data_IF_855559152912
#
_entry.id   IF_855559152912
#
_cell.length_a   1.000
_cell.length_b   1.000
_cell.length_c   1.000
_cell.angle_alpha   90.00
_cell.angle_beta   90.00
_cell.angle_gamma   90.00
#
_symmetry.space_group_name_H-M   'P 1'
#
loop_
_entity.id
_entity.type
_entity.pdbx_description
1 polymer ?
#
# COMPACT_ATOMS: atom_id res chain seq x y z
N UNK A 1 -1.88 -8.26 -2.15
CA UNK A 1 -3.56 -8.01 -1.68
C UNK A 1 -4.09 -6.30 -1.44
N UNK A 2 -5.15 -6.64 -2.29
CA UNK A 2 -6.14 -5.84 -2.29
C UNK A 2 -7.24 -5.87 -1.25
N UNK A 3 -7.37 -5.15 -0.49
CA UNK A 3 -8.72 -4.84 0.17
C UNK A 3 -9.57 -3.23 -0.57
N UNK A 4 -10.90 -3.96 -0.84
CA UNK A 4 -11.44 -2.50 -0.59
C UNK A 4 -12.99 -2.12 -0.17
N UNK A 5 -13.02 -1.37 0.82
CA UNK A 5 -13.91 -0.81 1.55
C UNK A 5 -14.89 0.19 1.16
N UNK A 6 -16.59 0.28 1.39
CA UNK A 6 -17.25 0.69 0.74
C UNK A 6 -17.75 1.33 1.49
N UNK A 7 -17.77 2.68 2.13
CA UNK A 7 -18.35 3.37 3.04
C UNK A 7 -19.96 4.03 2.42
N UNK A 8 -21.34 3.40 2.60
CA UNK A 8 -22.47 3.73 1.59
C UNK A 8 -22.91 5.24 2.19
N UNK A 9 -22.36 5.42 3.41
CA UNK A 9 -23.15 6.70 4.52
C UNK A 9 -22.87 7.59 3.68
N UNK A 10 -21.45 7.92 3.19
CA UNK A 10 -20.64 9.35 2.96
C UNK A 10 -20.27 9.08 1.67
N UNK A 11 -20.85 8.41 0.67
CA UNK A 11 -20.09 7.99 -0.88
C UNK A 11 -18.48 8.23 -0.89
N UNK A 12 -17.72 7.64 0.48
CA UNK A 12 -16.45 7.16 -0.33
C UNK A 12 -16.12 5.72 -0.31
N UNK A 13 -15.11 5.72 -1.00
CA UNK A 13 -14.49 4.25 -1.28
C UNK A 13 -12.97 4.29 -0.98
N UNK A 14 -12.58 3.39 0.16
CA UNK A 14 -11.39 3.50 0.84
C UNK A 14 -10.75 2.35 -0.63
N UNK A 15 -9.70 2.25 -0.69
CA UNK A 15 -8.81 1.32 -1.40
C UNK A 15 -7.74 1.37 -0.58
N UNK A 16 -7.44 -0.29 -0.48
CA UNK A 16 -6.53 -0.27 0.72
C UNK A 16 -5.47 -1.67 0.12
N UNK A 17 -4.13 -0.94 -0.60
CA UNK A 17 -3.53 -1.98 -1.64
C UNK A 17 -1.82 -2.33 -1.29
N UNK A 18 -1.06 -2.93 -1.54
CA UNK A 18 0.02 -3.20 -0.89
C UNK A 18 1.27 -1.59 -1.44
N UNK A 19 0.53 -1.01 -2.62
CA UNK A 19 1.41 -0.13 -2.98
C UNK A 19 0.05 1.01 -4.00
N UNK A 20 0.44 2.26 -3.43
CA UNK A 20 -0.56 3.58 -3.63
C UNK A 20 -0.11 3.38 -5.57
N UNK A 21 -0.91 4.48 -6.18
CA UNK A 21 -0.91 4.47 -7.76
C UNK A 21 0.04 5.49 -8.28
N UNK A 22 0.93 5.69 -7.04
CA UNK A 22 1.62 6.40 -7.24
C UNK A 22 3.18 6.19 -6.47
N UNK A 23 4.51 5.91 -7.16
CA UNK A 23 5.57 5.70 -6.67
C UNK A 23 5.93 7.09 -6.59
N UNK A 24 6.87 6.93 -4.62
CA UNK A 24 7.77 7.89 -4.85
C UNK A 24 9.52 7.75 -5.14
N UNK A 25 10.03 8.38 -5.47
CA UNK A 25 11.47 8.22 -5.81
C UNK A 25 12.27 9.26 -5.32
N UNK A 26 13.67 9.17 -4.97
CA UNK A 26 13.97 9.96 -4.42
C UNK A 26 15.39 10.15 -5.29
N UNK A 27 15.47 11.62 -6.25
CA UNK A 27 16.38 11.88 -7.10
C UNK A 27 17.89 12.18 -6.34
N UNK A 28 18.72 12.24 -7.23
CA UNK A 28 20.05 12.37 -7.36
C UNK A 28 20.43 13.53 -6.35
N UNK A 29 19.28 14.67 -6.38
CA UNK A 29 19.74 16.06 -5.91
C UNK A 29 18.90 15.65 -4.53
N UNK A 30 18.46 14.59 -3.97
CA UNK A 30 17.91 14.26 -2.83
C UNK A 30 15.96 14.82 -2.85
N UNK A 31 15.56 15.10 -3.44
CA UNK A 31 14.32 15.42 -3.64
C UNK A 31 13.44 14.54 -4.25
N UNK A 32 12.33 14.31 -3.56
CA UNK A 32 11.14 13.42 -3.93
C UNK A 32 9.99 13.80 -5.16
N UNK A 33 10.63 12.73 -5.90
CA UNK A 33 9.84 12.58 -7.35
C UNK A 33 8.82 11.76 -7.13
N UNK A 34 7.55 12.03 -7.71
CA UNK A 34 6.34 11.19 -8.08
C UNK A 34 5.77 11.02 -9.37
N UNK A 35 5.71 9.40 -9.53
CA UNK A 35 5.60 8.90 -11.15
C UNK A 35 4.20 8.17 -10.85
N UNK A 36 3.58 8.37 -12.09
CA UNK A 36 2.34 7.55 -11.98
C UNK A 36 3.39 5.80 -11.95
N UNK A 37 2.25 5.11 -10.90
CA UNK A 37 2.68 3.21 -11.09
C UNK A 37 1.91 2.68 -12.35
N UNK A 38 3.04 1.85 -13.33
CA UNK A 38 2.43 1.43 -14.01
C UNK A 38 1.86 -0.33 -13.73
N UNK A 39 0.54 -0.33 -12.51
CA UNK A 39 0.14 -1.43 -12.57
C UNK A 39 -1.20 -1.94 -13.18
N UNK A 40 -1.91 -2.74 -13.49
CA UNK A 40 -2.90 -3.20 -13.74
C UNK A 40 -4.44 -2.37 -12.54
N UNK A 41 -4.14 -2.92 -11.60
CA UNK A 41 -4.44 -2.81 -10.38
C UNK A 41 -4.97 -1.24 -10.65
N UNK A 42 -4.17 -0.70 -10.60
CA UNK A 42 -4.27 1.24 -10.39
C UNK A 42 -5.01 1.92 -11.61
N UNK A 43 -4.77 0.98 -12.78
CA UNK A 43 -5.38 1.45 -14.08
C UNK A 43 -7.50 0.90 -13.74
N UNK A 44 -7.16 -0.32 -13.55
CA UNK A 44 -8.30 -0.77 -13.30
C UNK A 44 -9.59 -0.26 -12.50
N UNK A 45 -8.89 0.16 -11.37
CA UNK A 45 -10.05 0.50 -10.29
C UNK A 45 -9.73 2.31 -10.79
N UNK A 46 -8.77 2.78 -11.36
CA UNK A 46 -9.37 4.30 -12.18
C UNK A 46 -10.28 4.10 -12.96
N UNK A 47 -10.78 3.34 -13.59
CA UNK A 47 -11.65 3.45 -15.01
C UNK A 47 -12.98 3.21 -14.13
N UNK A 48 -12.81 2.64 -12.55
CA UNK A 48 -14.25 2.07 -11.65
C UNK A 48 -14.65 3.94 -12.24
N UNK A 49 -16.08 3.90 -12.70
CA UNK A 49 -16.94 5.01 -12.75
C UNK A 49 -17.99 5.11 -12.19
N UNK A 50 -17.12 4.85 -10.57
CA UNK A 50 -18.54 5.47 -9.68
C UNK A 50 -18.73 6.69 -8.88
N UNK A 51 -19.58 7.70 -8.46
CA UNK A 51 -19.58 9.00 -8.42
C UNK A 51 -19.24 9.01 -6.63
N UNK A 52 -18.19 8.42 -6.31
CA UNK A 52 -17.64 8.64 -4.74
C UNK A 52 -16.20 9.16 -4.81
N UNK A 53 -16.49 9.65 -3.83
CA UNK A 53 -14.42 10.28 -3.20
C UNK A 53 -14.02 8.82 -3.00
N UNK A 54 -12.72 8.54 -3.55
CA UNK A 54 -11.90 7.60 -3.94
C UNK A 54 -10.72 7.82 -2.75
N UNK A 55 -10.32 7.08 -1.55
CA UNK A 55 -9.27 7.61 -0.43
C UNK A 55 -8.44 5.85 -0.99
N UNK A 56 -7.33 6.25 -1.61
CA UNK A 56 -5.97 5.34 -1.92
C UNK A 56 -4.98 5.08 -0.79
N UNK A 57 -4.76 4.06 0.21
CA UNK A 57 -3.93 3.92 1.33
C UNK A 57 -3.23 2.50 1.04
N UNK A 58 -1.91 3.19 1.04
CA UNK A 58 -0.74 1.70 0.69
C UNK A 58 0.88 2.38 0.98
N UNK A 59 1.59 1.73 0.47
CA UNK A 59 3.22 2.21 0.67
C UNK A 59 3.42 2.75 -0.84
N UNK A 60 4.45 3.92 -0.31
CA UNK A 60 4.53 4.97 -1.39
C UNK A 60 5.62 4.67 -2.34
N UNK A 61 6.52 3.47 -2.07
CA UNK A 61 6.98 2.86 -3.13
C UNK A 61 9.03 3.54 -2.19
N UNK A 62 8.81 4.15 -1.44
CA UNK A 62 9.62 4.88 -0.80
C UNK A 62 10.27 4.40 0.79
N UNK A 63 11.52 4.25 1.18
CA UNK A 63 11.50 3.98 2.93
C UNK A 63 12.18 5.66 3.24
N UNK A 64 11.56 5.76 4.07
CA UNK A 64 11.51 7.16 4.83
C UNK A 64 11.49 7.25 6.38
N UNK A 65 13.06 7.48 6.92
CA UNK A 65 12.88 7.44 8.56
C UNK A 65 12.63 9.08 8.95
N UNK A 66 12.91 10.10 8.56
CA UNK A 66 12.82 11.05 9.05
C UNK A 66 11.02 11.76 9.01
N UNK A 67 10.74 12.30 9.97
CA UNK A 67 9.69 12.92 10.41
C UNK A 67 9.02 13.92 9.45
N UNK A 68 10.05 15.09 8.98
CA UNK A 68 10.03 16.05 8.29
C UNK A 68 9.62 15.60 6.59
N UNK A 69 10.63 14.35 5.92
CA UNK A 69 10.19 13.87 4.90
C UNK A 69 9.28 13.03 4.48
N UNK A 70 8.87 12.48 5.48
CA UNK A 70 7.20 11.75 5.71
C UNK A 70 5.89 12.67 5.73
N UNK A 71 6.30 14.14 6.65
CA UNK A 71 5.21 15.04 6.61
C UNK A 71 5.62 15.53 4.89
N UNK A 72 6.51 15.54 4.25
CA UNK A 72 6.58 17.01 3.21
C UNK A 72 5.84 15.39 1.75
N UNK A 73 6.15 13.66 1.92
CA UNK A 73 5.53 13.33 1.03
C UNK A 73 3.89 12.78 1.86
N UNK A 74 3.80 12.74 2.73
CA UNK A 74 2.09 13.32 3.23
C UNK A 74 1.37 14.38 2.62
N UNK A 75 1.96 15.60 2.64
CA UNK A 75 1.60 16.92 1.86
C UNK A 75 1.08 16.98 0.78
N UNK A 76 2.20 16.28 -0.43
CA UNK A 76 2.24 16.14 -1.56
C UNK A 76 0.92 15.15 -1.71
N UNK A 77 0.94 13.92 -1.62
CA UNK A 77 -0.14 12.61 -1.55
C UNK A 77 -1.52 13.36 -0.87
N UNK A 78 -1.57 14.17 -0.03
CA UNK A 78 -3.62 14.24 0.57
C UNK A 78 -4.06 14.81 -0.40
N UNK A 79 -3.76 15.71 -1.46
CA UNK A 79 -4.14 16.38 -2.50
C UNK A 79 -4.92 15.85 -3.56
N UNK A 80 -4.44 13.80 -3.66
CA UNK A 80 -5.02 13.36 -3.94
C UNK A 80 -6.14 12.30 -3.49
N UNK A 81 -5.88 12.57 -2.18
CA UNK A 81 -6.97 11.61 -1.18
C UNK A 81 -6.00 10.02 -1.22
N UNK A 82 -4.64 10.07 -1.42
CA UNK A 82 -3.66 9.05 -1.37
C UNK A 82 -2.87 9.34 -0.03
N UNK A 83 -3.21 8.57 0.90
CA UNK A 83 -2.90 8.24 2.19
C UNK A 83 -1.66 6.85 2.43
N UNK A 84 -0.29 7.71 3.01
CA UNK A 84 1.00 6.75 2.19
C UNK A 84 0.94 6.30 3.91
N UNK A 85 1.48 4.46 4.18
CA UNK A 85 2.05 3.88 4.61
C UNK A 85 3.20 3.59 4.53
N UNK A 86 4.29 4.11 5.76
CA UNK A 86 5.29 4.44 5.24
C UNK A 86 6.00 2.56 6.51
N UNK A 87 6.62 2.22 5.72
CA UNK A 87 7.24 0.55 6.13
C UNK A 87 9.11 0.72 6.08
N UNK A 88 9.31 0.36 7.11
CA UNK A 88 11.10 0.24 7.12
C UNK A 88 11.37 -0.76 6.09
N UNK A 89 12.62 -1.23 5.72
CA UNK A 89 13.08 -2.24 4.31
C UNK A 89 12.84 -3.42 5.23
N UNK A 90 12.60 -3.15 6.35
CA UNK A 90 12.64 -5.15 6.85
C UNK A 90 11.43 -5.38 6.75
N UNK A 91 10.24 -4.59 7.62
CA UNK A 91 9.09 -4.59 7.23
C UNK A 91 8.37 -5.14 5.78
N UNK A 92 9.18 -4.44 4.72
CA UNK A 92 8.89 -4.14 3.45
C UNK A 92 9.26 -5.70 2.99
N UNK A 93 10.23 -5.99 2.96
CA UNK A 93 10.93 -7.60 2.51
C UNK A 93 10.18 -8.48 3.79
N UNK A 94 9.96 -8.61 4.84
CA UNK A 94 9.24 -9.52 5.44
C UNK A 94 7.97 -9.68 4.88
N UNK A 95 7.11 -8.47 4.90
CA UNK A 95 5.87 -8.30 4.34
C UNK A 95 5.43 -8.82 2.71
N UNK A 96 5.89 -8.32 1.63
CA UNK A 96 5.62 -8.45 0.64
C UNK A 96 7.02 -9.35 -0.38
N UNK A 97 7.96 -9.42 0.25
CA UNK A 97 8.92 -10.50 -0.68
C UNK A 97 8.35 -11.77 0.21
N UNK A 98 8.51 -11.56 1.65
CA UNK A 98 8.23 -13.11 2.57
C UNK A 98 6.76 -13.42 2.38
N UNK A 99 5.75 -12.82 2.58
CA UNK A 99 4.88 -13.65 2.77
C UNK A 99 3.70 -13.64 1.36
N UNK A 100 3.76 -12.21 1.04
CA UNK A 100 2.99 -12.01 0.10
C UNK A 100 3.48 -12.20 -1.50
N UNK A 101 4.75 -12.50 -1.43
CA UNK A 101 5.00 -13.42 -3.08
C UNK A 101 5.25 -14.66 -2.62
N UNK A 102 6.19 -14.83 -1.45
CA UNK A 102 6.14 -16.74 -1.00
C UNK A 102 5.43 -17.47 -0.90
N UNK A 103 4.35 -16.87 -0.09
CA UNK A 103 3.43 -17.64 0.28
C UNK A 103 2.18 -17.31 0.06
N UNK A 104 1.32 -16.33 -0.29
CA UNK A 104 0.06 -15.72 -0.57
C UNK A 104 0.04 -16.20 -1.99
N UNK A 105 0.74 -15.54 -3.17
CA UNK A 105 0.64 -15.90 -4.09
C UNK A 105 1.28 -16.86 -4.46
N UNK A 106 1.68 -18.19 -4.67
CA UNK A 106 1.77 -19.54 -5.09
C UNK A 106 0.80 -20.13 -4.43
N UNK A 107 0.06 -19.58 -3.12
CA UNK A 107 -0.99 -20.51 -2.36
C UNK A 107 -2.63 -19.95 -3.49
N UNK A 108 -2.71 -18.99 -3.83
CA UNK A 108 -3.71 -18.42 -4.41
C UNK A 108 -4.00 -18.82 -6.01
N UNK A 109 -2.24 -19.03 -6.64
CA UNK A 109 -2.01 -19.46 -8.22
C UNK A 109 -2.07 -20.86 -7.87
N UNK A 110 -2.28 -22.04 -6.97
CA UNK A 110 -2.68 -23.31 -6.76
C UNK A 110 -1.02 -23.80 -7.16
N UNK A 111 0.00 -23.06 -6.63
CA UNK A 111 1.47 -23.36 -6.89
C UNK A 111 2.16 -24.24 -5.11
N UNK A 112 1.40 -24.90 -5.01
CA UNK A 112 1.35 -25.02 -3.91
C UNK A 112 3.14 -25.72 -3.36
N UNK A 113 3.65 -26.32 -4.04
CA UNK A 113 5.44 -27.00 -4.24
C UNK A 113 5.96 -25.41 -4.21
N UNK A 114 5.65 -24.62 -4.55
CA UNK A 114 6.54 -23.23 -4.01
C UNK A 114 6.16 -22.41 -2.97
N UNK A 115 5.65 -22.60 -2.33
CA UNK A 115 4.64 -21.94 -1.31
C UNK A 115 5.66 -22.39 -0.17
N UNK A 116 6.42 -21.02 0.49
CA UNK A 116 7.15 -21.12 2.03
C UNK A 116 6.40 -20.43 2.75
N UNK A 117 6.09 -20.90 4.05
CA UNK A 117 5.30 -20.46 5.21
C UNK A 117 6.31 -20.00 6.14
N UNK A 118 6.72 -19.06 6.74
CA UNK A 118 7.70 -18.86 8.04
C UNK A 118 6.32 -17.86 9.29
N UNK A 119 6.74 -18.77 10.11
CA UNK A 119 5.26 -18.51 11.28
C UNK A 119 5.92 -16.61 11.65
N UNK A 120 7.22 -15.93 11.30
CA UNK A 120 7.72 -15.16 11.34
C UNK A 120 7.26 -14.14 10.81
N UNK A 121 6.67 -14.30 9.63
CA UNK A 121 5.78 -13.81 8.22
C UNK A 121 4.37 -12.99 8.77
N UNK A 122 3.49 -13.91 9.64
CA UNK A 122 2.76 -13.63 10.00
C UNK A 122 2.15 -12.71 10.88
N UNK A 123 3.23 -12.77 12.04
CA UNK A 123 3.48 -11.60 13.32
C UNK A 123 3.29 -9.89 12.67
N UNK A 124 4.42 -10.39 11.63
CA UNK A 124 4.54 -8.65 11.17
C UNK A 124 3.23 -7.89 10.42
N UNK A 125 2.74 -9.27 9.65
CA UNK A 125 1.46 -8.69 9.08
C UNK A 125 0.16 -8.29 9.72
N UNK A 126 -0.13 -9.18 10.97
CA UNK A 126 -1.47 -8.34 11.85
C UNK A 126 -0.74 -7.50 12.01
N UNK A 127 0.01 -6.87 12.88
CA UNK A 127 0.27 -5.59 13.27
C UNK A 127 0.24 -4.45 12.41
N UNK A 128 0.74 -4.36 10.71
CA UNK A 128 0.71 -3.69 9.83
C UNK A 128 -0.84 -3.45 9.66
N UNK A 129 -1.27 -4.50 9.29
CA UNK A 129 -2.68 -4.36 8.96
C UNK A 129 -3.60 -3.81 9.83
N UNK A 130 -3.79 -4.33 11.35
CA UNK A 130 -4.23 -3.44 12.19
C UNK A 130 -3.91 -2.73 13.01
N UNK A 131 -2.85 -1.45 12.18
CA UNK A 131 -2.24 -0.41 12.16
C UNK A 131 -2.62 0.62 11.51
N UNK A 132 -3.42 -0.06 10.02
CA UNK A 132 -3.78 0.72 9.28
C UNK A 132 -5.60 0.83 9.26
N UNK A 133 -6.18 -0.32 9.77
CA UNK A 133 -7.59 -0.50 9.63
C UNK A 133 -7.65 0.40 11.30
N UNK A 134 -7.02 0.48 12.09
CA UNK A 134 -7.31 1.50 13.32
C UNK A 134 -6.87 3.08 13.19
N UNK A 135 -6.14 3.36 11.99
CA UNK A 135 -5.88 4.99 11.67
C UNK A 135 -6.69 5.30 10.79
N UNK A 136 -7.67 4.58 10.12
CA UNK A 136 -8.06 5.24 9.16
C UNK A 136 -10.06 4.62 8.76
N UNK A 137 -9.74 3.46 10.05
CA UNK A 137 -11.48 2.92 9.99
C UNK A 137 -11.93 3.10 11.60
N UNK A 138 -11.15 3.42 12.40
CA UNK A 138 -11.51 3.71 13.67
C UNK A 138 -11.73 4.86 13.96
#
# INVERSE_FOLDING_TARGET
MLCVVYNISNMRLFIISNRLPVKVTRSSDGKFVFSRSEGGLATGLKSLDVDCEKHWIGWPGVCVEQKTEKDDICCQLEKNNYHPVFLSDEQYKNYYEGYSNSTLWPLCHYFFAYTLYKKTFGNHIGKSMLFFVKRYLG
#
